data_IF_800115467611
#
_entry.id   IF_800115467611
#
_cell.length_a   1.000
_cell.length_b   1.000
_cell.length_c   1.000
_cell.angle_alpha   90.00
_cell.angle_beta   90.00
_cell.angle_gamma   90.00
#
_symmetry.space_group_name_H-M   'P 1'
#
loop_
_entity.id
_entity.type
_entity.pdbx_description
1 polymer ?
#
# COMPACT_ATOMS: atom_id res chain seq x y z
N UNK A 1 -3.36 -16.99 -25.47
CA UNK A 1 -3.15 -17.35 -24.22
C UNK A 1 -2.89 -15.68 -24.48
N UNK A 2 -3.88 -14.35 -23.22
CA UNK A 2 -3.87 -13.14 -23.35
C UNK A 2 -2.28 -12.62 -22.91
N UNK A 3 -1.55 -11.71 -23.53
CA UNK A 3 -0.58 -10.78 -22.79
C UNK A 3 -1.08 -9.96 -21.72
N UNK A 4 -0.58 -9.55 -20.99
CA UNK A 4 -1.14 -9.11 -19.38
C UNK A 4 0.01 -8.28 -19.75
N UNK A 5 0.09 -7.16 -20.28
CA UNK A 5 1.32 -6.19 -19.95
C UNK A 5 0.87 -4.84 -18.90
N UNK A 6 -0.26 -4.93 -18.68
CA UNK A 6 -0.93 -3.52 -18.22
C UNK A 6 0.01 -2.85 -16.65
N UNK A 7 0.34 -2.19 -16.36
CA UNK A 7 1.34 -1.64 -14.72
C UNK A 7 0.44 -2.32 -14.12
N UNK A 8 1.00 -2.97 -13.31
CA UNK A 8 0.46 -3.68 -12.22
C UNK A 8 0.59 -2.96 -10.97
N UNK A 9 -0.42 -3.21 -9.88
CA UNK A 9 -0.51 -2.07 -8.55
C UNK A 9 1.00 -2.56 -8.06
N UNK A 10 1.51 -3.49 -7.99
CA UNK A 10 2.96 -3.69 -7.62
C UNK A 10 4.33 -3.32 -7.83
N UNK A 11 4.01 -2.57 -8.97
CA UNK A 11 4.88 -1.51 -9.32
C UNK A 11 4.88 -0.36 -8.94
N UNK A 12 3.74 0.33 -8.21
CA UNK A 12 3.55 1.27 -7.36
C UNK A 12 4.16 1.17 -5.55
N UNK A 13 3.43 -0.28 -5.25
CA UNK A 13 4.30 -0.28 -3.77
C UNK A 13 5.31 -0.80 -3.54
N UNK A 14 6.62 -1.33 -5.05
CA UNK A 14 8.02 -1.09 -4.98
C UNK A 14 8.57 -0.06 -4.58
N UNK A 15 8.05 1.17 -5.05
CA UNK A 15 8.67 2.84 -4.16
C UNK A 15 8.24 2.93 -2.96
N UNK A 16 7.97 2.17 -2.09
CA UNK A 16 7.60 1.92 -0.55
C UNK A 16 8.77 1.03 -0.18
N UNK A 17 9.96 2.03 0.48
CA UNK A 17 11.12 0.90 0.88
C UNK A 17 10.97 -0.07 2.07
N UNK A 18 11.38 -0.93 2.41
CA UNK A 18 11.10 -2.36 2.78
C UNK A 18 10.88 -2.67 4.48
N UNK A 19 11.46 -1.62 4.81
CA UNK A 19 11.45 -1.35 6.43
C UNK A 19 9.41 -0.81 6.97
N UNK A 20 9.23 -0.11 5.85
CA UNK A 20 7.74 0.53 5.94
C UNK A 20 6.82 -0.32 5.81
N UNK A 21 6.89 -0.90 4.21
CA UNK A 21 6.35 -1.95 4.11
C UNK A 21 6.04 -3.32 4.78
N UNK A 22 7.31 -3.47 6.04
CA UNK A 22 6.91 -4.42 7.39
C UNK A 22 6.19 -3.60 8.29
N UNK A 23 6.39 -2.64 8.70
CA UNK A 23 5.10 -1.89 9.53
C UNK A 23 4.33 -1.70 9.42
N UNK A 24 3.78 -1.41 8.25
CA UNK A 24 2.58 -0.97 7.33
C UNK A 24 1.55 -2.42 7.34
N UNK A 25 1.96 -3.60 7.50
CA UNK A 25 1.29 -4.73 7.20
C UNK A 25 0.07 -4.80 6.28
N UNK A 26 -0.79 -4.46 7.63
CA UNK A 26 -2.48 -3.97 7.61
C UNK A 26 -2.69 -3.72 6.20
N UNK A 27 -1.96 -2.67 5.32
CA UNK A 27 -2.23 -2.06 4.42
C UNK A 27 -1.67 -2.88 3.34
N UNK A 28 -0.41 -3.42 3.17
CA UNK A 28 0.64 -3.84 2.72
C UNK A 28 0.32 -5.40 2.40
N UNK A 29 -0.37 -6.13 2.41
CA UNK A 29 -1.31 -7.29 2.76
C UNK A 29 -2.60 -7.69 2.46
N UNK A 30 -2.92 -6.45 1.98
CA UNK A 30 -4.41 -6.66 1.29
C UNK A 30 -3.96 -7.11 -0.16
N UNK A 31 -4.46 -8.00 -0.61
CA UNK A 31 -4.12 -8.98 -1.47
C UNK A 31 -5.29 -8.20 -2.74
N UNK A 32 -6.33 -7.60 -2.55
CA UNK A 32 -7.22 -6.80 -3.19
C UNK A 32 -8.01 -7.65 -4.12
N UNK A 33 -8.56 -9.29 -3.15
CA UNK A 33 -9.62 -9.57 -4.01
C UNK A 33 -11.20 -9.09 -3.99
N UNK A 34 -11.15 -8.28 -3.11
CA UNK A 34 -12.26 -7.19 -3.01
C UNK A 34 -13.75 -8.12 -1.73
N UNK A 35 -13.46 -8.94 -1.17
CA UNK A 35 -14.46 -9.35 -0.15
C UNK A 35 -14.61 -8.50 0.37
N UNK A 36 -14.27 -7.47 1.03
CA UNK A 36 -14.38 -6.26 1.85
C UNK A 36 -15.69 -5.34 1.33
N UNK A 37 -15.97 -5.31 0.21
CA UNK A 37 -17.51 -5.43 -0.81
C UNK A 37 -18.42 -5.90 -0.33
N UNK A 38 -18.65 -5.94 0.79
CA UNK A 38 -19.85 -7.06 1.35
C UNK A 38 -20.98 -5.86 1.43
N UNK A 39 -22.08 -6.49 0.89
CA UNK A 39 -23.45 -5.73 1.11
C UNK A 39 -24.33 -6.59 2.40
N UNK A 40 -23.97 -8.24 2.85
CA UNK A 40 -24.77 -8.66 3.50
C UNK A 40 -24.86 -8.10 5.06
N UNK A 41 -26.21 -7.40 5.71
CA UNK A 41 -26.47 -7.23 6.13
C UNK A 41 -25.97 -7.75 8.26
N UNK A 42 -25.52 -9.07 7.67
CA UNK A 42 -25.06 -10.07 8.74
C UNK A 42 -23.73 -10.03 8.96
N UNK A 43 -22.76 -10.18 7.67
CA UNK A 43 -21.68 -10.56 7.42
C UNK A 43 -20.77 -9.45 8.20
N UNK A 44 -19.83 -9.89 9.32
CA UNK A 44 -18.73 -8.62 9.93
C UNK A 44 -18.02 -7.98 9.39
N UNK A 45 -18.80 -7.03 8.38
CA UNK A 45 -17.74 -6.47 7.58
C UNK A 45 -17.79 -4.74 7.89
N UNK A 46 -17.14 -4.17 7.27
CA UNK A 46 -17.19 -2.53 8.06
C UNK A 46 -18.43 -1.86 7.76
N UNK A 47 -19.35 -1.32 8.87
CA UNK A 47 -20.09 -0.85 8.87
C UNK A 47 -20.51 0.42 8.07
N UNK A 48 -19.10 1.25 8.04
CA UNK A 48 -18.80 2.81 7.47
C UNK A 48 -19.45 2.61 5.96
N UNK A 49 -18.71 1.40 5.84
CA UNK A 49 -18.59 1.50 3.79
C UNK A 49 -20.24 0.94 4.01
N UNK A 50 -20.46 -0.26 4.50
CA UNK A 50 -22.03 -0.35 3.73
C UNK A 50 -22.80 0.69 4.21
N UNK A 51 -22.77 1.79 4.63
CA UNK A 51 -24.09 3.00 5.44
C UNK A 51 -23.82 3.73 4.27
N UNK A 52 -22.82 4.46 3.90
CA UNK A 52 -22.18 5.08 3.04
C UNK A 52 -22.27 4.87 1.79
N UNK A 53 -21.88 3.73 1.36
CA UNK A 53 -21.66 2.84 0.27
C UNK A 53 -20.73 3.68 -0.99
N UNK A 54 -19.93 4.04 0.00
CA UNK A 54 -18.66 4.80 -0.40
C UNK A 54 -17.15 3.54 -0.69
N UNK A 55 -16.40 3.57 -1.32
CA UNK A 55 -15.81 2.40 -1.20
C UNK A 55 -14.35 2.40 -0.52
N UNK A 56 -14.18 3.87 -0.37
CA UNK A 56 -12.66 4.71 0.26
C UNK A 56 -13.17 4.08 1.93
N UNK A 57 -14.08 4.30 2.75
CA UNK A 57 -14.66 3.21 3.81
C UNK A 57 -14.93 2.05 4.03
N UNK A 58 -14.18 1.01 2.94
CA UNK A 58 -13.88 -0.37 3.06
C UNK A 58 -12.51 -0.71 3.49
N UNK A 59 -12.18 -1.72 4.20
CA UNK A 59 -10.79 -2.16 4.65
C UNK A 59 -9.75 -1.57 3.39
N UNK A 60 -10.15 -2.64 2.27
CA UNK A 60 -9.66 -2.25 0.76
C UNK A 60 -9.48 -0.89 0.54
N UNK A 61 -10.27 -0.16 0.17
CA UNK A 61 -10.19 1.53 0.43
C UNK A 61 -9.30 2.02 1.89
N UNK A 62 -9.48 1.91 2.56
CA UNK A 62 -8.00 2.59 3.46
C UNK A 62 -6.83 2.21 3.39
N UNK A 63 -6.40 0.64 2.92
CA UNK A 63 -5.37 -0.03 2.80
C UNK A 63 -4.50 0.54 1.44
N UNK A 64 -5.90 1.17 0.49
CA UNK A 64 -5.51 1.70 -0.80
C UNK A 64 -5.02 3.34 -0.70
N UNK A 65 -5.74 3.97 0.14
CA UNK A 65 -5.39 5.12 0.48
C UNK A 65 -3.92 5.70 1.62
N UNK A 66 -3.52 4.49 2.85
CA UNK A 66 -2.59 4.33 2.70
C UNK A 66 -1.39 4.06 2.51
N UNK A 67 -1.55 3.49 1.68
CA UNK A 67 -0.52 2.74 0.24
C UNK A 67 0.06 4.04 -0.36
N UNK A 68 -0.77 4.41 -0.99
CA UNK A 68 -0.71 5.93 -2.00
C UNK A 68 -0.22 7.03 -1.04
N UNK A 69 -0.77 6.95 -0.33
CA UNK A 69 0.21 8.17 1.11
C UNK A 69 2.01 7.61 1.43
N UNK A 70 1.70 6.45 1.60
CA UNK A 70 3.46 6.13 1.98
C UNK A 70 4.24 6.41 0.77
N UNK A 71 3.52 6.10 -0.72
CA UNK A 71 4.31 6.22 -2.07
C UNK A 71 4.51 7.43 -2.21
N UNK A 72 3.23 8.53 -2.13
CA UNK A 72 3.94 10.10 -1.79
C UNK A 72 5.21 10.59 -1.07
N UNK A 73 5.21 10.07 0.18
CA UNK A 73 5.96 10.29 1.17
C UNK A 73 7.32 9.73 0.64
N UNK A 74 7.18 8.58 0.10
CA UNK A 74 8.65 8.06 0.03
C UNK A 74 9.11 8.89 -1.48
N UNK A 75 8.05 9.49 -2.70
CA UNK A 75 8.53 10.03 -3.81
C UNK A 75 9.33 11.27 -3.19
N UNK A 76 8.67 11.96 -2.52
CA UNK A 76 9.05 13.13 -1.71
C UNK A 76 9.97 13.01 -0.73
N UNK A 77 10.42 11.96 -0.49
CA UNK A 77 11.98 11.78 0.26
C UNK A 77 11.65 12.12 1.83
N UNK A 78 10.44 11.85 1.81
CA UNK A 78 10.11 12.41 3.77
C UNK A 78 10.43 10.66 4.49
N UNK A 79 10.35 10.08 3.48
CA UNK A 79 10.36 8.68 4.61
C UNK A 79 12.10 8.35 5.04
N UNK A 80 12.43 8.94 6.04
CA UNK A 80 13.90 8.46 6.53
C UNK A 80 13.90 7.49 6.99
N UNK A 81 14.28 5.99 6.24
CA UNK A 81 14.86 4.97 7.07
C UNK A 81 16.07 5.08 7.52
N UNK A 82 16.28 4.55 8.99
CA UNK A 82 17.62 4.87 9.31
C UNK A 82 19.01 4.65 8.30
N UNK A 83 19.91 5.92 7.60
CA UNK A 83 20.81 6.35 6.68
C UNK A 83 22.19 5.37 7.27
N UNK A 84 22.40 4.54 8.40
CA UNK A 84 23.41 4.29 8.68
C UNK A 84 23.40 2.44 8.31
N UNK A 85 22.08 1.81 7.91
CA UNK A 85 22.26 0.44 7.03
C UNK A 85 22.03 0.09 6.09
N UNK A 86 22.23 1.24 5.06
CA UNK A 86 21.93 0.74 3.71
C UNK A 86 23.20 1.55 2.72
N UNK A 87 23.94 2.28 3.10
CA UNK A 87 25.18 3.31 2.63
C UNK A 87 26.22 2.30 2.77
N UNK A 88 26.29 1.34 3.59
CA UNK A 88 27.22 0.49 4.38
C UNK A 88 27.87 -0.45 2.71
N UNK A 89 26.50 -1.22 1.89
CA UNK A 89 26.96 -1.69 1.36
C UNK A 89 27.40 -1.78 -0.20
N UNK A 90 26.66 -0.27 -0.61
CA UNK A 90 26.47 0.37 -1.90
C UNK A 90 26.78 1.81 -2.16
N UNK A 91 27.36 1.97 -1.83
CA UNK A 91 28.25 3.90 -2.28
C UNK A 91 27.49 4.29 -3.50
N UNK A 92 27.17 3.66 -4.34
CA UNK A 92 27.13 4.78 -6.23
C UNK A 92 26.15 5.69 -5.69
N UNK A 93 25.04 4.87 -4.87
CA UNK A 93 23.75 5.32 -4.85
C UNK A 93 23.40 6.17 -4.24
N UNK A 94 24.20 6.51 -2.88
CA UNK A 94 24.56 7.53 -1.99
C UNK A 94 25.15 8.94 -2.22
N UNK A 95 24.23 9.88 -3.14
CA UNK A 95 24.80 11.00 -3.49
C UNK A 95 23.88 12.35 -3.87
N UNK A 96 23.56 13.06 -2.91
CA UNK A 96 24.29 14.36 -2.59
C UNK A 96 23.61 14.36 -1.34
#
# INVERSE_FOLDING_TARGET
MMKVDAVKRGTYDRQIPLAVRQVWRGAMECNGNGLCFNFDAKSPMCPSMKISLNRIHSPKGRATLVREWLRLLADRGLIRYSWKKICRKNAPVCGR
#
